data_IF_679440435938
#
_entry.id   IF_679440435938
#
_cell.length_a   1.000
_cell.length_b   1.000
_cell.length_c   1.000
_cell.angle_alpha   90.00
_cell.angle_beta   90.00
_cell.angle_gamma   90.00
#
_symmetry.space_group_name_H-M   'P 1'
#
loop_
_entity.id
_entity.type
_entity.pdbx_description
1 polymer ?
#
# COMPACT_ATOMS: atom_id res chain seq x y z
N UNK A 1 -24.37 -10.97 -11.30
CA UNK A 1 -23.11 -10.94 -12.51
C UNK A 1 -21.51 -10.55 -12.11
N UNK A 2 -20.79 -11.17 -11.26
CA UNK A 2 -19.98 -10.42 -10.75
C UNK A 2 -18.75 -10.19 -12.09
N UNK A 3 -17.89 -9.18 -11.64
CA UNK A 3 -17.23 -8.35 -12.46
C UNK A 3 -15.98 -9.16 -13.14
N UNK A 4 -15.76 -9.34 -14.40
CA UNK A 4 -14.77 -10.09 -14.69
C UNK A 4 -13.33 -9.26 -14.33
N UNK A 5 -12.08 -9.88 -14.76
CA UNK A 5 -10.98 -9.65 -14.09
C UNK A 5 -10.48 -8.57 -15.67
N UNK A 6 -10.99 -9.16 -16.80
CA UNK A 6 -11.02 -8.37 -18.07
C UNK A 6 -11.91 -7.03 -18.19
N UNK A 7 -12.79 -6.69 -17.46
CA UNK A 7 -13.85 -5.74 -17.36
C UNK A 7 -12.88 -4.56 -16.42
N UNK A 8 -12.51 -4.88 -15.43
CA UNK A 8 -11.48 -4.61 -14.82
C UNK A 8 -10.39 -4.01 -15.22
N UNK A 9 -9.51 -4.61 -15.41
CA UNK A 9 -8.29 -4.39 -16.27
C UNK A 9 -8.32 -3.20 -17.08
N UNK A 10 -9.62 -3.27 -18.08
CA UNK A 10 -9.68 -2.69 -18.99
C UNK A 10 -10.22 -0.76 -18.75
N UNK A 11 -10.89 -1.05 -17.56
CA UNK A 11 -11.36 0.22 -17.35
C UNK A 11 -10.78 0.45 -16.40
N UNK A 12 -9.82 0.33 -15.84
CA UNK A 12 -8.79 0.89 -14.69
C UNK A 12 -7.46 1.09 -15.86
N UNK A 13 -7.04 0.80 -16.75
CA UNK A 13 -6.10 1.07 -17.81
C UNK A 13 -6.74 2.39 -18.34
N UNK A 14 -8.01 2.59 -18.79
CA UNK A 14 -8.70 3.69 -19.55
C UNK A 14 -8.49 4.58 -18.46
N UNK A 15 -8.99 4.34 -17.41
CA UNK A 15 -8.72 5.78 -16.42
C UNK A 15 -7.38 6.25 -16.04
N UNK A 16 -6.50 5.37 -15.85
CA UNK A 16 -5.07 5.36 -15.90
C UNK A 16 -4.53 6.19 -17.06
N UNK A 17 -4.76 6.11 -18.18
CA UNK A 17 -4.36 6.55 -19.72
C UNK A 17 -4.61 8.06 -19.44
N UNK A 18 -5.92 8.14 -18.85
CA UNK A 18 -6.54 9.30 -19.20
C UNK A 18 -5.95 10.39 -17.87
N UNK A 19 -5.95 9.61 -16.71
CA UNK A 19 -4.94 10.46 -15.97
C UNK A 19 -3.56 10.95 -16.41
N UNK A 20 -2.65 10.21 -17.16
CA UNK A 20 -1.95 11.04 -18.41
C UNK A 20 -0.41 9.98 -17.39
N UNK A 21 -1.27 8.42 -16.75
CA UNK A 21 -0.43 7.76 -16.06
C UNK A 21 0.33 6.38 -17.15
N UNK A 22 1.33 6.12 -17.49
CA UNK A 22 1.59 4.77 -17.92
C UNK A 22 0.61 3.36 -17.74
N UNK A 23 -0.17 3.33 -17.83
CA UNK A 23 -1.04 2.40 -17.83
C UNK A 23 -0.37 0.72 -17.92
N UNK A 24 1.14 0.83 -18.18
CA UNK A 24 1.55 -0.43 -18.06
C UNK A 24 2.21 -1.07 -16.92
N UNK A 25 2.54 -0.10 -16.48
CA UNK A 25 3.08 0.09 -14.79
C UNK A 25 2.04 -0.46 -13.63
N UNK A 26 1.14 -0.34 -13.91
CA UNK A 26 -0.03 -0.55 -13.17
C UNK A 26 -0.66 -1.82 -13.34
N UNK A 27 -0.81 -3.04 -12.47
CA UNK A 27 -1.02 -4.38 -12.50
C UNK A 27 -2.20 -4.49 -11.19
N UNK A 28 -2.80 -5.56 -11.41
CA UNK A 28 -4.06 -5.78 -9.90
C UNK A 28 -2.82 -6.07 -8.79
N UNK A 29 -1.83 -6.93 -8.82
CA UNK A 29 -0.69 -6.49 -7.65
C UNK A 29 0.44 -4.95 -7.25
N UNK A 30 -0.17 -4.08 -8.28
CA UNK A 30 0.64 -2.59 -7.93
C UNK A 30 -0.59 -2.09 -6.94
N UNK A 31 -1.68 -2.30 -6.95
CA UNK A 31 -3.07 -1.68 -6.86
C UNK A 31 -2.68 -2.46 -4.70
N UNK A 32 -2.25 -4.00 -4.50
CA UNK A 32 -2.61 -4.31 -3.58
C UNK A 32 -1.49 -3.50 -2.45
N UNK A 33 -0.27 -3.71 -3.21
CA UNK A 33 0.66 -2.88 -2.49
C UNK A 33 0.84 -1.28 -2.34
N UNK A 34 -0.23 -0.58 -3.21
CA UNK A 34 -0.33 0.73 -2.94
C UNK A 34 -1.62 0.95 -1.70
N UNK A 35 -2.48 0.00 -1.54
CA UNK A 35 -3.66 -0.34 -0.56
C UNK A 35 -2.74 -0.68 0.87
N UNK A 36 -1.57 -1.48 0.94
CA UNK A 36 -1.31 -1.82 2.07
C UNK A 36 -0.33 -0.56 2.46
N UNK A 37 0.46 -0.12 1.84
CA UNK A 37 1.34 1.03 2.07
C UNK A 37 0.54 2.69 2.48
N UNK A 38 -0.78 2.52 1.56
CA UNK A 38 -1.30 3.79 1.62
C UNK A 38 -2.03 3.52 3.68
N UNK A 39 -2.42 1.94 3.96
CA UNK A 39 -3.15 2.06 4.87
C UNK A 39 -2.12 2.07 6.11
N UNK A 40 -0.82 1.38 6.01
CA UNK A 40 0.09 1.51 7.07
C UNK A 40 0.74 3.02 7.37
N UNK A 41 0.21 3.82 6.17
CA UNK A 41 0.89 5.08 6.01
C UNK A 41 -0.01 6.28 7.13
N UNK A 42 -1.18 5.58 7.13
CA UNK A 42 -2.37 6.43 7.61
C UNK A 42 -2.77 5.85 9.29
N UNK A 43 -1.34 4.98 9.81
CA UNK A 43 -1.43 4.31 10.94
C UNK A 43 -2.02 3.10 11.30
N UNK A 44 -2.77 2.71 10.15
CA UNK A 44 -3.93 1.67 10.96
C UNK A 44 -3.48 0.38 11.01
N UNK A 45 -4.09 -0.24 12.31
CA UNK A 45 -3.33 -1.52 12.98
C UNK A 45 -3.14 -2.16 12.13
N UNK A 46 -2.09 -3.24 11.83
CA UNK A 46 -1.56 -4.18 11.54
C UNK A 46 -2.56 -5.54 10.84
N UNK A 47 -3.40 -5.62 12.00
CA UNK A 47 -5.04 -6.27 12.01
C UNK A 47 -5.81 -6.19 10.98
N UNK A 48 -6.12 -4.14 10.84
CA UNK A 48 -7.09 -4.16 9.98
C UNK A 48 -6.41 -4.10 8.14
N UNK A 49 -5.12 -3.46 8.15
CA UNK A 49 -4.80 -3.81 7.19
C UNK A 49 -4.89 -5.53 6.50
N UNK A 50 -4.60 -6.26 7.42
CA UNK A 50 -4.38 -8.01 6.74
C UNK A 50 -5.69 -8.06 6.59
N UNK A 51 -6.90 -7.70 7.33
CA UNK A 51 -8.12 -7.85 7.30
C UNK A 51 -8.77 -7.12 5.68
N UNK A 52 -8.46 -6.25 5.29
CA UNK A 52 -9.10 -5.30 4.45
C UNK A 52 -8.26 -5.86 2.93
N UNK A 53 -7.02 -5.99 2.53
CA UNK A 53 -6.76 -6.93 2.05
C UNK A 53 -6.88 -8.45 2.04
N UNK A 54 -7.32 -9.05 2.74
CA UNK A 54 -8.27 -10.33 2.82
C UNK A 54 -6.92 -11.38 3.06
N UNK A 55 -5.68 -10.82 3.40
CA UNK A 55 -4.92 -11.78 4.11
C UNK A 55 -4.75 -12.46 4.60
N UNK A 56 -4.50 -13.84 4.89
CA UNK A 56 -4.57 -15.35 5.40
C UNK A 56 -2.94 -14.85 6.56
N UNK A 57 -2.08 -14.67 5.74
CA UNK A 57 -0.46 -14.40 6.62
C UNK A 57 -0.27 -13.49 6.34
N UNK A 58 1.27 -13.42 7.03
CA UNK A 58 1.74 -11.55 7.11
C UNK A 58 2.82 -11.55 6.15
N UNK A 59 2.10 -12.23 5.12
CA UNK A 59 2.81 -11.54 3.64
C UNK A 59 2.06 -10.27 3.16
N UNK A 60 1.51 -9.55 3.66
CA UNK A 60 1.34 -8.32 2.96
C UNK A 60 2.80 -7.24 3.96
N UNK A 61 3.13 -7.90 4.12
CA UNK A 61 4.15 -6.57 5.51
C UNK A 61 5.36 -5.97 4.26
N UNK A 62 5.79 -7.46 3.64
CA UNK A 62 6.57 -6.97 2.35
C UNK A 62 5.72 -6.28 1.08
N UNK A 63 4.41 -5.74 1.25
CA UNK A 63 3.79 -4.97 0.26
C UNK A 63 4.14 -3.29 0.72
N UNK A 64 3.97 -3.49 2.03
CA UNK A 64 4.57 -2.16 2.69
C UNK A 64 5.84 -1.30 2.02
N UNK A 65 5.68 -0.10 1.93
CA UNK A 65 6.81 0.54 0.83
C UNK A 65 7.15 1.54 1.76
N UNK A 66 7.81 1.81 3.09
CA UNK A 66 8.36 2.75 3.72
C UNK A 66 9.22 3.69 3.15
N UNK A 67 8.86 5.15 3.01
CA UNK A 67 9.45 6.12 2.26
C UNK A 67 10.89 6.00 2.91
N UNK A 68 12.07 6.37 2.22
CA UNK A 68 13.57 6.83 2.93
C UNK A 68 13.39 8.23 4.13
N UNK A 69 12.78 8.80 3.54
CA UNK A 69 12.54 9.79 4.51
C UNK A 69 12.31 9.75 5.48
N UNK A 70 11.19 8.51 6.16
CA UNK A 70 10.48 8.14 7.30
C UNK A 70 11.53 6.81 8.18
N UNK A 71 12.62 6.23 7.01
CA UNK A 71 13.41 5.29 7.51
C UNK A 71 14.83 6.50 8.36
N UNK A 72 14.96 7.59 7.82
CA UNK A 72 16.49 8.24 8.50
C UNK A 72 15.78 8.82 9.56
N UNK A 73 14.44 8.98 9.36
CA UNK A 73 13.94 9.59 11.01
C UNK A 73 13.89 9.07 12.11
N UNK A 74 13.57 7.60 12.00
CA UNK A 74 13.64 6.69 12.59
C UNK A 74 14.72 6.71 13.97
N UNK A 75 15.83 6.84 13.98
CA UNK A 75 16.91 6.92 14.94
C UNK A 75 16.65 7.94 16.17
N UNK A 76 16.08 9.47 15.51
CA UNK A 76 16.14 10.85 16.18
C UNK A 76 14.26 10.38 17.07
N UNK A 77 13.96 9.46 16.72
CA UNK A 77 12.60 9.63 17.05
C UNK A 77 12.25 8.28 18.24
N UNK A 78 13.24 7.41 17.96
CA UNK A 78 13.75 6.56 19.21
C UNK A 78 14.94 6.98 20.41
N UNK A 79 15.23 7.84 19.97
CA UNK A 79 15.93 8.95 21.19
C UNK A 79 15.14 9.56 22.00
N UNK A 80 14.16 10.12 21.17
CA UNK A 80 12.85 11.15 21.74
C UNK A 80 12.36 10.55 23.01
N UNK A 81 12.02 9.27 22.52
CA UNK A 81 11.03 7.97 23.29
C UNK A 81 11.91 7.67 24.32
N UNK A 82 13.45 7.42 24.08
CA UNK A 82 13.80 7.15 25.58
C UNK A 82 14.08 8.01 26.69
N UNK A 83 13.88 9.50 26.15
CA UNK A 83 14.06 10.70 26.74
C UNK A 83 12.75 11.03 27.73
N UNK A 84 11.81 10.46 27.11
CA UNK A 84 10.76 10.98 27.37
C UNK A 84 10.45 10.25 28.74
N UNK A 85 10.64 8.69 29.47
CA UNK A 85 10.78 8.04 29.90
C UNK A 85 11.19 8.05 31.09
#
# INVERSE_FOLDING_TARGET
KPLTKQALITETRSLLTKSGLNAAHYVGHSYRIGAATTAASAELPSRLIKTLGRWTSDCYERYIKIPLATLSGVSATLTDVLTAM
#
